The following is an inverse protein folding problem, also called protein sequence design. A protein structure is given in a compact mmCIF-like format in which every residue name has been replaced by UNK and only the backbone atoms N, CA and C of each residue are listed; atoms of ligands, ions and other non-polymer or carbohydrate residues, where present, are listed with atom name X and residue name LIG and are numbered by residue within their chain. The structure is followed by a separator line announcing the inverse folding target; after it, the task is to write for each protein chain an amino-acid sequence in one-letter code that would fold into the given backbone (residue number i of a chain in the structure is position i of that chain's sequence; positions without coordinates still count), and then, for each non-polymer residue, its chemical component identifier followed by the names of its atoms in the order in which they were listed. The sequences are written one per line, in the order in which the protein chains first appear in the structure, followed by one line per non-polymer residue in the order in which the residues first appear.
data_IF_320802009139
#
_entry.id   IF_320802009139
#
_cell.length_a   1.000
_cell.length_b   1.000
_cell.length_c   1.000
_cell.angle_alpha   90.00
_cell.angle_beta   90.00
_cell.angle_gamma   90.00
#
_symmetry.space_group_name_H-M   'P 1'
#
loop_
_entity.id
_entity.type
_entity.pdbx_description
1 polymer ?
#
# COMPACT_ATOMS: atom_id res chain seq x y z
N UNK A 1 12.80 40.04 15.58
CA UNK A 1 13.27 38.81 15.91
C UNK A 1 12.05 38.50 16.26
N UNK A 2 11.43 37.49 15.49
CA UNK A 2 9.87 37.15 15.65
C UNK A 2 10.09 35.72 15.75
N UNK A 3 10.12 35.41 17.08
CA UNK A 3 10.23 33.40 17.42
C UNK A 3 8.85 32.96 16.82
N UNK A 4 9.05 31.63 16.06
CA UNK A 4 7.88 30.39 16.18
C UNK A 4 6.53 30.99 15.39
N UNK A 5 6.22 31.19 14.21
CA UNK A 5 4.94 30.19 13.45
C UNK A 5 5.87 28.82 13.51
N UNK A 6 5.05 27.95 14.37
CA UNK A 6 5.44 26.57 14.80
C UNK A 6 5.04 25.74 13.44
N UNK A 7 6.46 25.20 13.14
CA UNK A 7 6.61 24.48 11.63
C UNK A 7 5.64 23.65 11.88
N UNK A 8 4.19 23.28 11.88
CA UNK A 8 3.47 21.86 12.25
C UNK A 8 3.83 21.31 10.59
N UNK A 9 4.58 20.36 11.17
CA UNK A 9 4.44 19.49 9.56
C UNK A 9 2.93 19.44 8.52
N UNK A 10 3.55 20.48 7.78
CA UNK A 10 2.99 20.48 6.43
C UNK A 10 2.89 19.15 5.58
N UNK A 11 2.00 17.93 5.77
CA UNK A 11 2.60 16.75 5.46
C UNK A 11 2.49 17.07 3.68
N UNK A 12 3.22 16.56 3.00
CA UNK A 12 3.71 16.35 1.46
C UNK A 12 2.16 15.83 0.87
N UNK A 13 1.90 16.14 0.06
CA UNK A 13 0.84 15.92 -0.70
C UNK A 13 1.22 14.53 -1.56
N UNK A 14 2.64 14.24 -1.33
CA UNK A 14 2.83 13.10 -1.86
C UNK A 14 3.07 12.13 -0.73
N UNK A 15 2.97 12.87 0.44
CA UNK A 15 2.71 11.32 1.29
C UNK A 15 1.07 11.39 1.71
N UNK A 16 0.40 12.03 1.59
CA UNK A 16 -0.65 11.83 1.70
C UNK A 16 -1.25 10.79 0.06
N UNK A 17 -1.36 11.24 -0.98
CA UNK A 17 -1.05 9.80 -1.93
C UNK A 17 -0.55 9.02 -1.76
N UNK A 18 0.46 8.75 -1.18
CA UNK A 18 0.91 7.32 -0.41
C UNK A 18 0.58 6.68 0.04
N UNK A 19 0.07 7.03 1.68
CA UNK A 19 -1.10 6.76 2.22
C UNK A 19 -2.77 6.29 1.54
N UNK A 20 -3.09 6.97 0.88
CA UNK A 20 -4.63 6.86 0.07
C UNK A 20 -3.95 5.40 -0.27
N UNK A 21 -2.91 5.03 -1.00
CA UNK A 21 -2.57 4.09 -2.08
C UNK A 21 -2.12 2.68 -1.03
N UNK A 22 -2.03 2.53 0.27
CA UNK A 22 -2.10 2.22 1.47
C UNK A 22 -3.13 1.69 1.87
N UNK A 23 -4.39 2.70 2.15
CA UNK A 23 -5.71 2.43 2.21
C UNK A 23 -6.41 1.70 1.43
N UNK A 24 -6.17 1.85 -0.23
CA UNK A 24 -6.49 1.21 -0.92
C UNK A 24 -6.06 -0.19 -1.10
N UNK A 25 -5.15 -0.66 -0.59
CA UNK A 25 -4.15 -1.65 -0.77
C UNK A 25 -4.77 -2.67 0.27
N UNK A 26 -4.97 -2.01 1.57
CA UNK A 26 -6.18 -2.42 2.59
C UNK A 26 -7.63 -3.29 2.08
N UNK A 27 -8.20 -1.56 1.30
CA UNK A 27 -9.23 -2.32 0.76
C UNK A 27 -9.04 -3.65 -0.18
N UNK A 28 -8.44 -3.24 -1.02
CA UNK A 28 -8.37 -4.40 -1.85
C UNK A 28 -8.44 -6.05 -1.38
N UNK A 29 -7.27 -5.85 -0.18
CA UNK A 29 -6.96 -7.39 0.45
C UNK A 29 -8.72 -7.76 1.07
N UNK A 30 -9.36 -6.71 1.80
CA UNK A 30 -10.23 -7.06 2.78
C UNK A 30 -11.40 -7.38 1.45
N UNK A 31 -11.30 -7.13 0.37
CA UNK A 31 -12.31 -7.57 -0.48
C UNK A 31 -12.40 -8.38 -1.10
N UNK A 32 -10.44 -9.10 -1.32
CA UNK A 32 -10.26 -10.70 -1.50
C UNK A 32 -10.64 -11.41 -0.89
N UNK A 33 -10.68 -11.39 0.34
CA UNK A 33 -10.99 -12.68 1.86
C UNK A 33 -12.79 -12.63 2.08
N UNK A 34 -13.14 -11.13 1.18
CA UNK A 34 -14.49 -11.25 1.46
C UNK A 34 -15.49 -11.91 0.32
N UNK A 35 -14.71 -11.77 -0.61
CA UNK A 35 -16.25 -12.22 -2.00
C UNK A 35 -14.76 -13.61 -2.59
N UNK A 36 -15.18 -14.55 -2.43
CA UNK A 36 -14.43 -15.53 -3.34
C UNK A 36 -14.24 -15.90 -4.63
N UNK A 37 -15.68 -14.97 -5.04
CA UNK A 37 -16.12 -14.63 -6.63
C UNK A 37 -14.57 -13.99 -7.49
N UNK A 38 -14.04 -13.31 -6.43
CA UNK A 38 -13.03 -12.15 -6.94
C UNK A 38 -11.44 -12.92 -7.06
N UNK A 39 -11.52 -14.07 -6.42
CA UNK A 39 -9.94 -14.90 -6.07
C UNK A 39 -10.01 -15.81 -7.29
N UNK A 40 -9.89 -14.70 -8.59
CA UNK A 40 -9.95 -15.52 -10.31
C UNK A 40 -9.07 -15.95 -10.11
N UNK A 41 -8.16 -16.62 -11.52
CA UNK A 41 -6.92 -16.74 -11.87
C UNK A 41 -6.95 -16.06 -13.08
N UNK A 42 -5.33 -15.38 -13.63
CA UNK A 42 -5.44 -14.95 -14.65
C UNK A 42 -5.64 -15.57 -16.18
N UNK A 43 -5.92 -16.75 -16.33
CA UNK A 43 -6.87 -17.05 -17.20
C UNK A 43 -8.93 -16.56 -17.23
N UNK A 44 -9.03 -16.09 -15.93
CA UNK A 44 -10.24 -16.03 -15.65
C UNK A 44 -10.50 -14.18 -15.65
N UNK A 45 -9.58 -13.41 -16.05
CA UNK A 45 -9.76 -12.16 -15.73
C UNK A 45 -8.62 -11.71 -15.05
N UNK A 46 -8.55 -10.29 -14.35
CA UNK A 46 -7.31 -9.73 -13.92
C UNK A 46 -7.95 -9.67 -12.20
N UNK A 47 -7.03 -10.52 -11.67
CA UNK A 47 -6.93 -10.98 -9.78
C UNK A 47 -7.46 -9.78 -9.45
N UNK A 48 -8.17 -9.73 -8.49
CA UNK A 48 -7.92 -8.06 -7.57
C UNK A 48 -6.57 -7.88 -7.12
N UNK A 49 -5.67 -9.18 -6.44
CA UNK A 49 -4.71 -8.85 -5.37
C UNK A 49 -3.75 -8.21 -6.63
N UNK A 50 -4.07 -8.86 -7.83
CA UNK A 50 -2.49 -8.25 -8.76
C UNK A 50 -2.59 -6.31 -8.90
N UNK A 51 -3.38 -5.82 -8.28
CA UNK A 51 -3.55 -4.72 -8.25
C UNK A 51 -2.86 -4.11 -7.09
N UNK A 52 -2.01 -4.74 -6.27
CA UNK A 52 -1.49 -4.54 -4.77
C UNK A 52 -0.51 -4.49 -5.55
N UNK A 53 0.34 -5.59 -6.80
CA UNK A 53 1.87 -5.13 -7.19
C UNK A 53 2.06 -4.03 -8.34
N UNK A 54 1.00 -3.16 -8.47
CA UNK A 54 0.91 -2.04 -8.94
C UNK A 54 1.03 -0.62 -8.12
N UNK A 55 -0.27 -0.49 -7.40
CA UNK A 55 -0.42 0.28 -6.65
C UNK A 55 0.69 0.72 -5.72
N UNK A 56 1.10 -0.18 -4.94
CA UNK A 56 2.17 0.07 -3.95
C UNK A 56 4.06 0.10 -4.62
N UNK A 57 4.35 0.08 -5.21
CA UNK A 57 5.38 0.73 -6.17
C UNK A 57 5.06 2.18 -6.45
N UNK A 58 3.68 2.40 -7.10
CA UNK A 58 3.68 3.79 -6.80
C UNK A 58 3.79 4.91 -5.46
N UNK A 59 3.12 3.75 -4.59
CA UNK A 59 3.15 4.22 -3.14
C UNK A 59 4.58 4.49 -2.60
N UNK A 60 5.40 3.76 -2.65
CA UNK A 60 6.84 3.79 -2.89
C UNK A 60 7.71 5.21 -3.25
N UNK A 61 7.09 4.93 -4.36
CA UNK A 61 8.20 6.41 -5.36
C UNK A 61 7.17 7.63 -4.90
N UNK A 62 6.06 8.04 -4.20
CA UNK A 62 5.58 8.94 -3.58
C UNK A 62 6.12 9.19 -2.21
N UNK A 63 6.33 8.39 -1.40
CA UNK A 63 6.94 8.23 -0.34
C UNK A 63 8.59 8.27 -0.28
N UNK A 64 9.19 8.17 -1.51
CA UNK A 64 10.46 8.16 -1.49
C UNK A 64 10.74 10.04 -2.18
N UNK A 65 9.66 10.47 -3.47
CA UNK A 65 9.24 12.24 -3.38
C UNK A 65 9.31 12.77 -2.15
N UNK A 66 8.33 12.04 -1.17
CA UNK A 66 7.97 12.87 0.59
C UNK A 66 9.39 12.89 1.36
N UNK A 67 10.25 11.77 1.11
CA UNK A 67 11.03 11.72 1.92
C UNK A 67 12.28 12.75 1.44
N UNK A 68 12.49 13.15 0.15
CA UNK A 68 13.46 14.32 -0.25
C UNK A 68 12.91 15.35 0.45
N UNK A 69 11.71 15.72 0.47
CA UNK A 69 10.94 16.73 1.27
C UNK A 69 11.29 17.19 2.67
N UNK A 70 12.01 16.31 2.91
CA UNK A 70 12.32 16.05 5.07
C UNK A 70 11.36 15.91 5.70
N UNK A 71 10.24 15.05 5.07
CA UNK A 71 8.94 14.66 6.05
C UNK A 71 9.11 13.38 6.55
N UNK A 72 9.49 13.63 7.75
CA UNK A 72 9.95 12.06 8.77
C UNK A 72 8.74 10.94 8.43
N UNK A 73 7.52 11.16 8.11
CA UNK A 73 6.05 10.27 8.12
C UNK A 73 6.61 9.34 6.94
N UNK A 74 7.73 10.23 5.50
CA UNK A 74 7.73 9.34 4.51
C UNK A 74 8.32 7.75 4.54
N UNK A 75 9.17 7.78 5.68
CA UNK A 75 9.83 6.16 5.96
C UNK A 75 8.50 5.32 6.15
N UNK A 76 8.18 5.65 6.91
CA UNK A 76 6.57 4.84 7.42
C UNK A 76 5.80 4.47 6.05
N UNK A 77 5.43 5.10 5.39
CA UNK A 77 5.08 5.20 4.07
C UNK A 77 5.76 4.37 2.68
N UNK A 78 7.23 4.58 2.91
CA UNK A 78 7.64 3.44 1.88
C UNK A 78 7.61 1.57 2.62
N UNK A 79 7.87 1.63 3.79
CA UNK A 79 8.04 0.31 4.41
C UNK A 79 6.88 -0.29 4.28
N UNK A 80 5.34 1.00 4.86
CA UNK A 80 4.30 0.33 4.42
C UNK A 80 4.09 -0.68 2.93
N UNK A 81 3.79 0.25 1.79
CA UNK A 81 4.05 0.28 0.40
C UNK A 81 4.51 -0.55 0.64
N UNK A 82 5.97 -1.24 0.83
CA UNK A 82 6.98 -2.27 0.35
C UNK A 82 6.19 -3.46 1.03
N UNK A 83 6.12 -3.42 2.81
CA UNK A 83 5.15 -4.41 3.13
C UNK A 83 4.11 -5.18 2.48
N UNK A 84 3.69 -4.04 1.71
CA UNK A 84 2.23 -4.15 1.10
C UNK A 84 2.25 -5.16 -0.26
N UNK A 85 3.47 -4.77 -0.83
CA UNK A 85 4.00 -5.31 -2.21
C UNK A 85 4.14 -6.63 -2.10
N UNK A 86 4.99 -7.08 -0.69
CA UNK A 86 5.44 -8.38 -0.30
C UNK A 86 4.75 -9.73 -0.03
N UNK A 87 2.99 -8.87 0.67
CA UNK A 87 1.91 -9.85 1.26
C UNK A 87 1.15 -10.53 0.53
N UNK A 88 1.35 -10.60 -0.47
CA UNK A 88 1.13 -11.50 -1.90
C UNK A 88 1.88 -12.92 -1.42
N UNK A 89 2.80 -12.85 -1.51
CA UNK A 89 3.35 -14.44 -1.09
C UNK A 89 2.97 -14.85 0.18
N UNK A 90 2.66 -14.05 1.67
CA UNK A 90 2.15 -15.31 2.82
C UNK A 90 0.66 -14.83 2.87
N UNK A 91 0.04 -14.29 1.74
CA UNK A 91 -1.24 -14.86 1.55
C UNK A 91 -1.67 -16.06 0.53
N UNK A 92 -0.50 -16.02 -0.31
CA UNK A 92 -1.11 -17.65 -1.28
C UNK A 92 -0.73 -18.41 -0.22
N UNK A 93 0.24 -18.45 0.51
CA UNK A 93 0.20 -19.37 1.62
C UNK A 93 -0.37 -19.36 2.59
N UNK A 94 -1.16 -18.79 2.96
CA UNK A 94 -2.41 -19.04 4.00
C UNK A 94 -3.38 -19.63 3.10
N UNK A 95 -3.84 -19.40 1.80
CA UNK A 95 -4.99 -19.62 1.37
C UNK A 95 -5.25 -21.27 1.02
N UNK A 96 -3.70 -21.44 1.15
CA UNK A 96 -3.32 -23.13 0.83
C UNK A 96 -3.40 -24.10 2.07
N UNK A 97 -3.13 -23.11 2.94
CA UNK A 97 -3.09 -23.57 4.42
C UNK A 97 -4.71 -23.36 5.01
N UNK A 98 -5.93 -22.85 4.49
CA UNK A 98 -6.77 -22.36 4.98
C UNK A 98 -7.78 -23.16 4.06
N UNK A 99 -7.67 -23.27 2.93
CA UNK A 99 -8.64 -24.26 1.95
C UNK A 99 -8.22 -25.32 1.17
N UNK A 100 -6.92 -25.91 1.82
CA UNK A 100 -6.42 -26.92 0.97
C UNK A 100 -5.87 -26.73 -0.54
N UNK A 101 -4.96 -27.75 -1.35
CA UNK A 101 -4.57 -27.52 -2.30
C UNK A 101 -5.76 -28.23 -3.50
#
# INVERSE_FOLDING_TARGET
MSKSVSSESRMSIWNIVSLIIILIGILIWIVYFTFPSLQISFDQGTPIWFWTLILHPIGMICGAIAWKRKNHFARFNIITNLIMTFSIFWISFLIVLIYGP
#
